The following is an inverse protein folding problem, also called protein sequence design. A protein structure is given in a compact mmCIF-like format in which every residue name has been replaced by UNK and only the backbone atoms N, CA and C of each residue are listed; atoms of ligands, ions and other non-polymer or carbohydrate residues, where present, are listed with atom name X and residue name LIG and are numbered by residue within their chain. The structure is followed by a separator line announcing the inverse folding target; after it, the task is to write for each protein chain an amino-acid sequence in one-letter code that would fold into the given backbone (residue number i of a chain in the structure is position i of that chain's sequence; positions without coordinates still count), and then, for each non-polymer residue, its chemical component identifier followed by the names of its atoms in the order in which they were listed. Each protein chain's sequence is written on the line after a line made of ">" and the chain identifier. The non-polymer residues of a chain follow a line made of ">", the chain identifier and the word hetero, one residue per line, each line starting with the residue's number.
data_IF_839320778138
#
_entry.id   IF_839320778138
#
_cell.length_a   1.000
_cell.length_b   1.000
_cell.length_c   1.000
_cell.angle_alpha   90.00
_cell.angle_beta   90.00
_cell.angle_gamma   90.00
#
_symmetry.space_group_name_H-M   'P 1'
#
loop_
_entity.id
_entity.type
_entity.pdbx_description
1 polymer ?
#
# COMPACT_ATOMS: atom_id res chain seq x y z
N UNK A 1 -26.51 8.71 -4.11
CA UNK A 1 -26.43 7.22 -3.46
C UNK A 1 -24.85 7.01 -3.76
N UNK A 2 -24.10 7.64 -2.56
CA UNK A 2 -22.71 7.53 -2.25
C UNK A 2 -22.16 6.32 -2.83
N UNK A 3 -21.50 6.31 -3.53
CA UNK A 3 -20.55 5.46 -4.34
C UNK A 3 -19.80 4.06 -3.01
N UNK A 4 -19.46 3.01 -3.81
CA UNK A 4 -19.22 1.91 -2.96
C UNK A 4 -17.92 2.31 -2.31
N UNK A 5 -17.30 2.96 -2.91
CA UNK A 5 -16.17 3.74 -2.77
C UNK A 5 -16.21 4.75 -1.46
N UNK A 6 -17.18 5.63 -1.56
CA UNK A 6 -17.39 6.40 -0.33
C UNK A 6 -17.50 5.97 0.91
N UNK A 7 -18.30 5.11 0.70
CA UNK A 7 -18.80 4.25 2.02
C UNK A 7 -17.62 3.72 2.64
N UNK A 8 -16.55 3.10 1.93
CA UNK A 8 -15.85 2.21 1.97
C UNK A 8 -14.71 3.10 3.25
N UNK A 9 -14.37 4.12 2.18
CA UNK A 9 -13.57 5.04 2.54
C UNK A 9 -13.89 5.97 3.89
N UNK A 10 -15.11 6.12 3.75
CA UNK A 10 -15.76 7.05 4.95
C UNK A 10 -15.85 5.97 6.18
N UNK A 11 -15.85 4.87 5.87
CA UNK A 11 -16.05 3.67 7.20
C UNK A 11 -14.45 3.14 7.82
N UNK A 12 -13.77 3.82 6.96
CA UNK A 12 -11.69 3.40 6.82
C UNK A 12 -11.63 4.77 8.20
N UNK A 13 -11.98 6.14 7.47
CA UNK A 13 -11.51 7.30 8.08
C UNK A 13 -12.60 7.11 9.18
N UNK A 14 -13.33 6.52 9.56
CA UNK A 14 -14.34 7.26 11.29
C UNK A 14 -13.72 5.89 11.55
N UNK A 15 -14.42 4.63 11.67
CA UNK A 15 -13.55 3.43 12.64
C UNK A 15 -12.76 2.82 12.98
N UNK A 16 -11.67 2.85 11.53
CA UNK A 16 -10.57 2.15 11.51
C UNK A 16 -9.32 3.44 11.64
N UNK A 17 -9.63 4.80 11.82
CA UNK A 17 -8.59 5.70 12.15
C UNK A 17 -7.32 5.27 12.45
N UNK A 18 -7.51 4.61 13.98
CA UNK A 18 -6.77 4.26 14.61
C UNK A 18 -5.92 3.20 14.17
N UNK A 19 -6.19 2.24 13.20
CA UNK A 19 -5.38 1.47 12.63
C UNK A 19 -4.54 1.44 11.41
N UNK A 20 -5.17 2.82 10.47
CA UNK A 20 -4.66 3.88 9.24
C UNK A 20 -3.31 4.55 10.43
N UNK A 21 -3.54 5.02 11.38
CA UNK A 21 -2.68 6.02 12.55
C UNK A 21 -1.47 4.76 12.79
N UNK A 22 -1.38 3.48 13.36
CA UNK A 22 -0.77 2.82 13.45
C UNK A 22 0.18 2.56 12.24
N UNK A 23 -0.42 2.53 11.22
CA UNK A 23 0.50 2.12 9.43
C UNK A 23 1.06 3.30 9.38
N UNK A 24 0.60 4.69 9.75
CA UNK A 24 1.54 5.81 9.39
C UNK A 24 2.66 6.15 10.34
N UNK A 25 2.27 5.77 11.47
CA UNK A 25 3.17 5.37 12.71
C UNK A 25 4.57 4.37 11.83
N UNK A 26 4.04 3.28 11.87
CA UNK A 26 5.10 2.22 11.54
C UNK A 26 5.91 2.79 10.34
N UNK A 27 5.12 3.50 9.03
CA UNK A 27 5.66 3.85 7.99
C UNK A 27 6.95 5.06 7.81
N UNK A 28 6.90 5.96 9.60
CA UNK A 28 7.15 6.83 10.16
C UNK A 28 8.74 6.37 10.68
N UNK A 29 8.47 5.26 11.62
CA UNK A 29 9.56 4.86 12.15
C UNK A 29 10.29 4.10 11.13
N UNK A 30 10.15 3.13 9.78
CA UNK A 30 10.72 2.94 8.94
C UNK A 30 11.68 4.23 8.06
N UNK A 31 10.63 5.38 8.03
CA UNK A 31 11.40 6.42 7.24
C UNK A 31 12.72 7.25 8.32
N UNK A 32 12.11 7.13 9.66
CA UNK A 32 13.57 7.47 10.67
C UNK A 32 14.64 6.35 10.86
N UNK A 33 14.54 5.77 10.54
CA UNK A 33 15.78 4.48 10.02
C UNK A 33 16.62 4.97 9.20
N UNK A 34 15.71 5.76 7.72
CA UNK A 34 16.80 6.38 6.92
C UNK A 34 17.87 7.41 6.60
N UNK A 35 19.24 6.67 6.13
CA UNK A 35 20.47 8.05 6.42
C UNK A 35 19.63 9.42 5.80
N UNK A 36 19.05 9.50 4.80
CA UNK A 36 17.92 11.11 4.16
C UNK A 36 16.54 10.77 4.20
N UNK A 37 16.04 11.94 3.93
CA UNK A 37 14.89 12.58 3.97
C UNK A 37 13.88 10.99 2.77
N UNK A 38 14.63 10.64 2.28
CA UNK A 38 14.10 9.67 1.03
C UNK A 38 15.36 8.85 0.57
N UNK A 39 14.83 7.65 0.57
CA UNK A 39 15.18 6.02 0.05
C UNK A 39 15.42 5.91 -1.56
N UNK A 40 16.74 5.41 -1.96
CA UNK A 40 16.58 4.86 -3.40
C UNK A 40 16.42 3.28 -3.50
N UNK A 41 16.51 2.78 -2.52
CA UNK A 41 16.57 1.35 -2.85
C UNK A 41 15.08 1.11 -2.00
N UNK A 42 15.08 0.00 -2.79
CA UNK A 42 13.42 -0.84 -2.04
C UNK A 42 13.68 -2.06 -1.10
N UNK A 43 14.45 -2.14 -1.25
CA UNK A 43 15.15 -3.16 0.08
C UNK A 43 14.95 -2.16 1.09
N UNK A 44 15.68 -0.96 1.29
CA UNK A 44 15.75 -0.39 2.67
C UNK A 44 14.28 -0.19 3.18
N UNK A 45 12.66 -0.24 1.95
CA UNK A 45 11.83 0.29 2.58
C UNK A 45 10.53 -1.15 2.51
N UNK A 46 10.95 -2.09 1.94
CA UNK A 46 9.83 -2.62 1.42
C UNK A 46 10.06 -3.90 2.87
N UNK A 47 11.13 -4.87 2.83
CA UNK A 47 11.68 -5.63 4.33
C UNK A 47 10.90 -5.29 5.12
N UNK A 48 12.31 -3.90 5.75
CA UNK A 48 11.93 -3.21 7.24
C UNK A 48 9.88 -2.87 7.53
N UNK A 49 10.02 -2.55 6.37
CA UNK A 49 8.23 -2.31 6.47
C UNK A 49 7.20 -3.73 6.74
N UNK A 50 7.42 -4.51 6.21
CA UNK A 50 6.21 -5.90 6.28
C UNK A 50 7.21 -6.18 7.33
N UNK A 51 8.44 -6.43 8.05
CA UNK A 51 9.10 -6.75 9.68
C UNK A 51 8.34 -5.66 10.37
N UNK A 52 7.90 -4.39 10.38
CA UNK A 52 7.64 -3.76 11.64
C UNK A 52 5.82 -3.80 11.21
N UNK A 53 5.18 -3.76 10.23
CA UNK A 53 3.86 -4.60 10.37
C UNK A 53 3.81 -5.60 10.82
N UNK A 54 4.42 -6.63 10.45
CA UNK A 54 4.32 -8.17 11.25
C UNK A 54 4.32 -7.74 12.72
N UNK A 55 5.24 -7.27 13.13
CA UNK A 55 5.62 -7.06 14.30
C UNK A 55 4.60 -6.38 14.91
N UNK A 56 4.21 -5.42 14.72
CA UNK A 56 2.90 -4.07 14.87
C UNK A 56 1.76 -5.31 14.94
N UNK A 57 1.62 -6.89 14.39
CA UNK A 57 0.17 -7.00 14.21
C UNK A 57 -0.78 -6.61 13.53
N UNK A 58 -0.45 -6.07 12.93
CA UNK A 58 -1.16 -5.09 11.78
C UNK A 58 -1.20 -6.20 10.30
N UNK A 59 -0.63 -6.76 10.15
CA UNK A 59 -0.73 -7.87 9.12
C UNK A 59 -2.03 -8.92 8.98
N UNK A 60 -1.95 -9.09 10.56
CA UNK A 60 -2.94 -10.26 11.35
C UNK A 60 -4.49 -10.01 10.99
N UNK A 61 -4.19 -8.15 10.92
CA UNK A 61 -5.73 -7.33 11.21
C UNK A 61 -6.08 -6.82 9.80
N UNK A 62 -5.46 -6.65 8.91
CA UNK A 62 -5.63 -6.62 7.51
C UNK A 62 -6.76 -7.72 6.98
N UNK A 63 -6.73 -8.52 7.00
CA UNK A 63 -8.07 -9.26 6.52
C UNK A 63 -9.35 -8.96 7.09
N UNK A 64 -9.06 -8.80 8.30
CA UNK A 64 -10.27 -8.00 9.33
C UNK A 64 -10.83 -7.22 8.62
N UNK A 65 -9.77 -6.34 8.35
CA UNK A 65 -10.29 -4.90 7.87
C UNK A 65 -10.52 -5.15 6.38
N UNK A 66 -10.48 -5.64 5.98
CA UNK A 66 -11.09 -5.93 4.36
C UNK A 66 -12.59 -6.60 4.58
N UNK A 67 -12.83 -7.69 5.28
CA UNK A 67 -14.08 -7.90 5.32
C UNK A 67 -14.93 -6.89 6.09
N UNK A 68 -14.46 -5.79 7.12
CA UNK A 68 -15.53 -4.96 7.72
C UNK A 68 -15.77 -3.99 6.41
N UNK A 69 -14.32 -3.65 5.66
CA UNK A 69 -14.76 -2.17 4.62
C UNK A 69 -15.80 -3.07 3.66
N UNK A 70 -15.58 -4.65 3.53
CA UNK A 70 -16.77 -5.20 2.26
C UNK A 70 -18.16 -5.17 2.94
N UNK A 71 -18.50 -5.12 3.94
CA UNK A 71 -19.21 -5.32 5.33
C UNK A 71 -20.13 -4.25 5.10
N UNK A 72 -19.59 -3.01 5.21
CA UNK A 72 -19.60 -1.31 4.90
C UNK A 72 -20.32 -0.87 3.48
N UNK A 73 -18.96 -1.52 2.15
CA UNK A 73 -19.90 -1.55 0.93
C UNK A 73 -21.12 -1.89 0.93
N UNK A 74 -21.88 -2.94 1.92
CA UNK A 74 -23.10 -4.21 1.78
C UNK A 74 -22.68 -4.86 1.23
N UNK A 75 -22.18 -5.62 0.80
CA UNK A 75 -21.57 -7.34 0.26
C UNK A 75 -21.28 -7.57 1.30
N UNK A 76 -20.86 -9.00 0.62
CA UNK A 76 -20.13 -10.24 1.31
C UNK A 76 -19.59 -10.78 0.67
N UNK A 77 -18.55 -11.32 1.76
CA UNK A 77 -16.64 -11.91 1.02
C UNK A 77 -17.42 -13.42 0.66
N UNK A 78 -17.18 -14.04 -0.42
CA UNK A 78 -17.67 -15.52 -0.95
C UNK A 78 -16.34 -16.05 -0.25
N UNK A 79 -15.33 -15.51 0.08
CA UNK A 79 -14.26 -16.63 1.00
C UNK A 79 -13.80 -15.78 2.02
N UNK A 80 -13.30 -16.05 3.36
CA UNK A 80 -12.82 -15.68 4.17
C UNK A 80 -11.30 -14.69 3.86
N UNK A 81 -10.59 -13.55 4.10
CA UNK A 81 -9.41 -12.97 3.35
C UNK A 81 -8.50 -13.73 4.44
N UNK A 82 -7.04 -13.73 3.50
CA UNK A 82 -6.22 -13.96 4.41
C UNK A 82 -5.04 -13.26 3.91
N UNK A 83 -4.07 -13.19 5.04
CA UNK A 83 -2.79 -12.31 4.81
C UNK A 83 -2.08 -12.43 4.13
N UNK A 84 -2.40 -12.85 2.94
CA UNK A 84 -1.14 -12.74 1.63
C UNK A 84 -1.97 -12.74 0.55
N UNK A 85 -1.27 -13.04 -0.90
CA UNK A 85 -1.56 -12.55 -1.86
C UNK A 85 -2.65 -13.94 -2.27
N UNK A 86 -3.76 -13.78 -3.27
CA UNK A 86 -3.94 -12.12 -3.64
C UNK A 86 -4.62 -11.10 -3.26
N UNK A 87 -4.93 -11.43 -1.91
CA UNK A 87 -5.49 -10.41 -0.99
C UNK A 87 -5.36 -9.42 -0.30
N UNK A 88 -4.27 -9.87 0.57
CA UNK A 88 -3.08 -8.62 0.98
C UNK A 88 -1.91 -8.63 0.31
N UNK A 89 -1.72 -7.69 -0.31
CA UNK A 89 -0.04 -7.06 -1.30
C UNK A 89 0.91 -6.37 0.12
N UNK A 90 1.99 -6.38 0.24
CA UNK A 90 2.66 -4.72 0.42
C UNK A 90 3.43 -4.32 -0.61
N UNK A 91 3.14 -3.50 -0.94
CA UNK A 91 3.92 -3.26 -1.98
C UNK A 91 4.95 -2.34 -1.56
N UNK A 92 5.86 -1.30 -2.16
CA UNK A 92 7.15 -0.38 -1.80
C UNK A 92 6.15 0.81 -1.25
N UNK A 93 4.75 1.19 -1.93
CA UNK A 93 4.15 2.50 -1.76
C UNK A 93 2.80 2.38 -0.18
N UNK A 94 3.02 1.10 -0.17
CA UNK A 94 2.50 0.59 1.13
C UNK A 94 1.47 -0.48 0.70
N UNK A 95 0.55 -0.84 2.02
CA UNK A 95 -0.36 -2.25 1.91
C UNK A 95 -1.54 -2.17 0.72
N UNK A 96 -1.71 -2.71 -0.25
CA UNK A 96 -3.24 -2.85 -0.93
C UNK A 96 -3.67 -4.01 -0.69
N UNK A 97 -5.16 -4.00 -0.39
CA UNK A 97 -6.09 -4.88 -0.17
C UNK A 97 -6.73 -5.13 -1.24
N UNK A 98 -6.98 -6.04 -1.85
CA UNK A 98 -8.09 -6.51 -2.96
C UNK A 98 -9.25 -7.45 -2.25
N UNK A 99 -10.81 -7.00 -2.54
CA UNK A 99 -11.48 -8.01 -2.37
C UNK A 99 -11.97 -7.94 -3.76
N UNK A 100 -12.97 -9.26 -4.43
CA UNK A 100 -13.82 -9.40 -5.45
C UNK A 100 -14.94 -9.40 -4.67
N UNK A 101 -15.66 -8.21 -5.25
CA UNK A 101 -17.20 -8.42 -4.76
C UNK A 101 -18.18 -8.70 -6.18
N UNK A 102 -19.62 -9.16 -6.21
CA UNK A 102 -20.22 -9.01 -7.09
C UNK A 102 -19.82 -7.78 -7.94
N UNK A 103 -20.36 -6.62 -7.60
CA UNK A 103 -20.21 -5.91 -8.93
C UNK A 103 -18.97 -5.35 -9.58
N UNK A 104 -17.98 -5.78 -8.97
CA UNK A 104 -16.63 -5.70 -9.50
C UNK A 104 -15.00 -6.19 -8.40
N UNK A 105 -14.39 -5.27 -8.50
CA UNK A 105 -13.01 -5.90 -7.54
C UNK A 105 -12.62 -4.32 -7.06
N UNK A 106 -12.89 -4.51 -5.25
CA UNK A 106 -12.17 -3.72 -4.67
C UNK A 106 -11.24 -3.79 -4.56
N UNK A 107 -10.52 -2.68 -4.62
CA UNK A 107 -8.77 -2.47 -4.23
C UNK A 107 -8.61 -1.18 -3.42
N UNK A 108 -8.49 -1.46 -1.74
CA UNK A 108 -7.78 -0.23 -1.35
C UNK A 108 -6.44 -0.54 -0.70
N UNK A 109 -5.75 1.00 -1.53
CA UNK A 109 -4.38 0.88 -1.39
C UNK A 109 -4.30 2.21 -0.34
N UNK A 110 -3.20 1.53 0.60
CA UNK A 110 -2.82 2.35 1.64
C UNK A 110 -1.69 3.11 1.31
N UNK A 111 -1.28 4.46 0.85
CA UNK A 111 0.00 4.62 -0.27
C UNK A 111 0.91 5.88 1.16
N UNK A 112 1.58 5.00 1.99
CA UNK A 112 2.13 5.90 3.09
C UNK A 112 3.18 5.88 2.80
N UNK A 113 4.13 5.72 1.49
CA UNK A 113 5.07 6.09 0.68
C UNK A 113 4.62 6.17 -0.98
N UNK A 114 5.44 7.22 -1.37
CA UNK A 114 5.62 7.72 -2.89
C UNK A 114 6.85 7.53 -3.46
N UNK A 115 6.28 6.49 -4.08
CA UNK A 115 7.63 6.32 -5.36
C UNK A 115 7.66 6.93 -6.41
N UNK A 116 8.55 8.04 -6.78
CA UNK A 116 8.74 8.55 -7.75
C UNK A 116 9.82 7.67 -8.84
N UNK A 117 9.35 6.47 -9.37
CA UNK A 117 10.18 5.95 -10.76
C UNK A 117 10.27 6.94 -11.40
N UNK A 118 11.80 6.94 -11.96
CA UNK A 118 11.87 7.76 -12.94
C UNK A 118 11.72 6.23 -14.00
N UNK A 119 10.71 6.77 -14.96
CA UNK A 119 9.82 6.17 -16.13
C UNK A 119 10.70 4.49 -16.11
N UNK A 120 10.19 3.58 -15.58
CA UNK A 120 10.38 2.10 -15.74
C UNK A 120 10.41 1.72 -17.26
N UNK A 121 11.78 1.79 -17.60
CA UNK A 121 11.54 0.84 -19.07
C UNK A 121 11.59 -0.67 -18.90
N UNK A 122 10.19 -1.14 -19.01
CA UNK A 122 9.66 -2.08 -18.93
C UNK A 122 10.51 -2.85 -20.45
N UNK A 123 11.19 -4.06 -20.40
CA UNK A 123 11.92 -4.75 -20.62
C UNK A 123 12.04 -5.20 -22.27
N UNK A 124 13.07 -4.69 -22.88
CA UNK A 124 13.62 -5.21 -23.90
C UNK A 124 15.25 -5.53 -23.82
N UNK A 125 15.18 -6.90 -23.86
CA UNK A 125 17.37 -7.20 -23.28
C UNK A 125 18.18 -7.80 -24.62
N UNK A 126 19.42 -7.24 -24.61
CA UNK A 126 20.07 -7.45 -25.88
C UNK A 126 20.83 -6.21 -26.32
N UNK A 127 21.80 -4.97 -25.67
CA UNK A 127 22.61 -4.48 -26.14
C UNK A 127 23.82 -4.16 -25.75
N UNK A 128 24.46 -5.27 -26.26
CA UNK A 128 26.24 -5.03 -26.13
C UNK A 128 26.91 -3.54 -26.57
N UNK A 129 26.15 -3.29 -25.77
CA UNK A 129 27.43 -1.68 -25.45
C UNK A 129 28.13 -1.10 -24.29
N UNK A 130 29.59 -0.92 -24.10
CA UNK A 130 30.21 -0.09 -23.28
C UNK A 130 29.55 1.49 -23.62
N UNK A 131 29.24 1.59 -22.58
CA UNK A 131 28.74 3.10 -22.16
C UNK A 131 29.21 3.98 -20.65
N UNK A 132 29.57 4.36 -20.82
CA UNK A 132 29.90 5.15 -19.42
C UNK A 132 28.68 6.23 -18.65
N UNK A 133 28.33 6.18 -18.01
CA UNK A 133 27.57 7.01 -17.11
C UNK A 133 26.15 7.22 -17.35
N UNK A 134 25.11 6.25 -17.06
CA UNK A 134 23.81 7.07 -17.10
C UNK A 134 23.37 6.73 -15.29
N UNK A 135 23.07 7.09 -14.25
CA UNK A 135 22.44 7.48 -13.20
C UNK A 135 20.82 7.38 -13.67
N UNK A 136 20.63 6.80 -14.34
CA UNK A 136 19.31 6.44 -14.97
C UNK A 136 17.98 6.10 -14.01
N UNK A 137 17.29 6.88 -13.42
CA UNK A 137 16.23 6.90 -12.74
C UNK A 137 15.74 5.86 -11.48
N UNK A 138 16.85 6.09 -10.64
CA UNK A 138 16.92 5.55 -9.72
C UNK A 138 15.57 5.50 -8.37
N UNK A 139 14.58 4.50 -8.33
CA UNK A 139 13.10 5.21 -8.23
C UNK A 139 13.12 5.78 -6.44
N UNK A 140 13.00 7.09 -6.50
CA UNK A 140 12.97 7.55 -5.11
C UNK A 140 11.91 7.05 -4.40
N UNK A 141 11.71 6.58 -3.51
CA UNK A 141 10.96 6.39 -2.43
C UNK A 141 11.25 7.71 -1.49
N UNK A 142 9.93 8.29 -1.12
CA UNK A 142 9.52 9.45 -0.27
C UNK A 142 8.30 8.67 0.89
N UNK A 143 8.38 9.49 1.91
CA UNK A 143 7.06 9.12 2.41
C UNK A 143 6.40 10.18 2.46
N UNK A 144 4.93 10.01 2.12
CA UNK A 144 4.19 10.59 1.78
C UNK A 144 2.85 10.74 2.42
N UNK A 145 1.37 11.78 3.08
CA UNK A 145 0.40 11.89 3.42
C UNK A 145 0.93 11.94 4.99
N UNK A 146 0.71 12.70 5.93
CA UNK A 146 0.84 12.53 7.41
C UNK A 146 -0.14 11.81 7.95
N UNK A 147 -1.51 12.20 6.96
CA UNK A 147 -2.97 12.08 7.27
C UNK A 147 -3.46 10.36 6.82
N UNK A 148 -4.51 9.66 7.23
CA UNK A 148 -5.09 8.36 6.81
C UNK A 148 -5.76 8.72 5.84
N UNK A 149 -6.00 9.95 5.69
CA UNK A 149 -7.12 10.37 4.50
C UNK A 149 -6.57 11.12 3.21
N UNK A 150 -5.16 10.55 3.06
CA UNK A 150 -3.89 11.08 1.69
C UNK A 150 -3.70 9.92 1.47
N UNK A 151 -3.51 8.71 2.39
CA UNK A 151 -2.63 7.66 2.48
C UNK A 151 -3.70 6.64 1.55
N UNK A 152 -5.18 6.50 1.83
CA UNK A 152 -6.37 6.12 1.69
C UNK A 152 -6.57 5.88 0.16
N UNK A 153 -6.35 4.91 -0.75
CA UNK A 153 -7.20 5.14 -2.32
C UNK A 153 -8.05 4.16 -2.09
N UNK A 154 -9.62 3.96 -2.32
CA UNK A 154 -10.28 3.08 -3.19
C UNK A 154 -10.96 3.47 -3.90
N UNK A 155 -10.66 1.82 -4.92
CA UNK A 155 -11.20 1.91 -6.21
C UNK A 155 -11.89 0.81 -6.39
N UNK A 156 -12.71 0.53 -7.31
CA UNK A 156 -13.78 -0.55 -7.54
C UNK A 156 -13.75 -0.29 -9.12
N UNK A 157 -12.89 -1.12 -9.52
CA UNK A 157 -12.84 -1.82 -10.89
C UNK A 157 -14.05 -2.81 -11.60
#
# INVERSE_FOLDING_TARGET
>A
MSSVTERVRAHLLSEESDLLADIVNCADAVAAGWPERTTTDRLNVVPPFETVLARAGITDRLPGLLARCVDAAGYDLAAPPVAAPPYVVVAATGPMLRATLEPGRLVVSLRVFEVERGEDAGCGGFGDGSGDDASEGDPRYRRRGETPAEIVSVELR
#
